data_IF_444877391115
#
_entry.id   IF_444877391115
#
_cell.length_a   1.000
_cell.length_b   1.000
_cell.length_c   1.000
_cell.angle_alpha   90.00
_cell.angle_beta   90.00
_cell.angle_gamma   90.00
#
_symmetry.space_group_name_H-M   'P 1'
#
loop_
_entity.id
_entity.type
_entity.pdbx_description
1 polymer ?
#
# COMPACT_ATOMS: atom_id res chain seq x y z
N UNK A 1 -17.28 -6.42 -9.40
CA UNK A 1 -17.39 -6.38 -8.00
C UNK A 1 -16.04 -6.50 -7.60
N UNK A 2 -15.51 -5.49 -6.85
CA UNK A 2 -14.44 -5.80 -5.65
C UNK A 2 -14.29 -7.21 -5.52
N UNK A 3 -13.40 -7.18 -5.54
CA UNK A 3 -12.64 -8.50 -4.64
C UNK A 3 -12.36 -8.48 -3.63
N UNK A 4 -12.48 -9.10 -2.22
CA UNK A 4 -12.82 -9.34 -1.22
C UNK A 4 -11.05 -9.55 -0.82
N UNK A 5 -10.61 -10.44 -1.41
CA UNK A 5 -9.20 -10.67 -1.64
C UNK A 5 -8.46 -9.63 -1.49
N UNK A 6 -8.34 -8.70 -2.85
CA UNK A 6 -7.54 -7.52 -2.97
C UNK A 6 -7.38 -6.87 -1.45
N UNK A 7 -8.09 -6.16 -0.78
CA UNK A 7 -8.26 -5.34 0.39
C UNK A 7 -7.31 -5.68 1.22
N UNK A 8 -7.84 -7.32 1.23
CA UNK A 8 -6.90 -8.50 2.68
C UNK A 8 -5.85 -8.16 2.22
N UNK A 9 -5.37 -8.37 0.84
CA UNK A 9 -3.65 -8.32 -0.06
C UNK A 9 -3.01 -6.98 0.58
N UNK A 10 -4.07 -6.05 0.30
CA UNK A 10 -3.33 -4.68 0.61
C UNK A 10 -3.11 -3.99 1.92
N UNK A 11 -4.01 -4.58 3.18
CA UNK A 11 -3.46 -4.15 4.07
C UNK A 11 -2.85 -5.35 4.86
N UNK A 12 -2.63 -6.46 4.09
CA UNK A 12 -1.48 -7.62 4.73
C UNK A 12 -0.06 -7.47 4.06
N UNK A 13 0.05 -6.29 2.92
CA UNK A 13 1.01 -5.79 3.02
C UNK A 13 1.46 -4.91 3.54
N UNK A 14 0.85 -4.11 3.83
CA UNK A 14 1.09 -2.88 5.09
C UNK A 14 1.97 -3.29 6.16
N UNK A 15 0.85 -3.91 6.87
CA UNK A 15 1.16 -4.59 8.06
C UNK A 15 2.27 -5.22 8.44
N UNK A 16 2.49 -6.55 7.19
CA UNK A 16 3.81 -7.16 7.20
C UNK A 16 5.09 -6.36 6.75
N UNK A 17 5.04 -5.14 5.61
CA UNK A 17 6.26 -3.90 5.62
C UNK A 17 6.50 -3.33 6.45
N UNK A 18 5.24 -2.63 7.82
CA UNK A 18 5.61 -1.91 8.63
C UNK A 18 5.62 -2.62 10.46
N UNK A 19 5.28 -3.69 10.17
CA UNK A 19 5.18 -4.89 11.65
C UNK A 19 4.04 -3.93 12.05
N UNK A 20 2.93 -3.40 11.47
CA UNK A 20 1.45 -2.89 12.37
C UNK A 20 0.04 -3.35 12.18
N UNK A 21 -0.61 -3.56 13.14
CA UNK A 21 -1.46 -3.85 13.31
C UNK A 21 -2.93 -3.21 12.98
N UNK A 22 -3.55 -3.93 12.17
CA UNK A 22 -4.99 -3.80 11.39
C UNK A 22 -5.86 -2.50 11.40
N UNK A 23 -5.50 -2.00 12.88
CA UNK A 23 -6.24 -1.08 13.67
C UNK A 23 -5.56 0.06 13.41
N UNK A 24 -4.08 -0.23 12.62
CA UNK A 24 -3.89 1.39 12.38
C UNK A 24 -4.07 1.72 10.66
N UNK A 25 -4.48 1.07 10.27
CA UNK A 25 -4.90 0.88 8.62
C UNK A 25 -6.00 1.93 8.61
N UNK A 26 -5.98 3.26 8.61
CA UNK A 26 -6.97 4.03 8.31
C UNK A 26 -6.52 5.66 7.42
N UNK A 27 -7.05 6.41 7.45
CA UNK A 27 -6.78 7.33 6.65
C UNK A 27 -5.71 8.39 7.01
N UNK A 28 -5.85 7.97 8.65
CA UNK A 28 -4.24 8.65 9.06
C UNK A 28 -2.85 8.33 8.79
N UNK A 29 -2.86 7.00 8.18
CA UNK A 29 -1.93 6.49 8.25
C UNK A 29 -0.81 7.06 6.55
N UNK A 30 0.30 7.79 6.82
CA UNK A 30 0.64 8.86 5.65
C UNK A 30 1.91 8.10 5.78
N UNK A 31 2.84 8.64 5.02
CA UNK A 31 4.62 8.44 4.77
C UNK A 31 4.75 9.36 5.49
N UNK A 32 5.78 8.94 6.37
CA UNK A 32 6.26 9.17 8.17
C UNK A 32 5.14 9.29 9.07
N UNK A 33 3.89 9.08 9.12
CA UNK A 33 3.60 9.08 10.08
C UNK A 33 3.86 8.41 11.03
N UNK A 34 4.05 7.42 10.93
CA UNK A 34 5.41 6.26 11.46
C UNK A 34 6.28 6.12 11.54
N UNK A 35 7.05 5.63 12.21
CA UNK A 35 8.59 5.34 12.04
C UNK A 35 8.80 4.83 11.00
N UNK A 36 8.42 3.66 10.63
CA UNK A 36 8.42 2.47 10.00
C UNK A 36 8.02 2.85 8.56
N UNK A 37 7.31 3.56 8.40
CA UNK A 37 6.84 4.55 6.96
C UNK A 37 7.98 5.72 6.58
N UNK A 38 9.27 5.00 6.22
CA UNK A 38 10.07 5.64 5.65
C UNK A 38 10.86 5.71 4.57
N UNK A 39 11.95 5.88 3.79
CA UNK A 39 12.01 6.06 2.25
C UNK A 39 12.50 4.53 2.03
N UNK A 40 12.99 3.74 3.63
CA UNK A 40 13.19 2.23 2.79
C UNK A 40 12.05 1.49 3.08
N UNK A 41 11.21 1.76 4.04
CA UNK A 41 9.77 0.96 4.37
C UNK A 41 8.81 1.24 3.49
N UNK A 42 8.84 2.24 2.77
CA UNK A 42 8.11 2.67 1.59
C UNK A 42 8.66 1.83 0.36
N UNK A 43 9.89 1.30 0.28
CA UNK A 43 9.23 0.83 -0.87
C UNK A 43 10.02 -0.82 -0.50
N UNK A 44 10.26 -1.06 0.86
CA UNK A 44 9.79 -2.42 0.90
C UNK A 44 8.10 -2.49 1.05
N UNK A 45 7.33 -1.58 0.95
CA UNK A 45 5.57 -1.70 1.34
C UNK A 45 5.47 -2.03 -0.32
N UNK A 46 6.10 -0.90 -1.24
CA UNK A 46 5.66 -0.98 -2.97
C UNK A 46 6.12 -2.30 -3.10
N UNK A 47 7.72 -2.89 -3.12
CA UNK A 47 7.96 -4.22 -3.36
C UNK A 47 6.63 -5.37 -3.26
N UNK A 48 6.24 -5.49 -1.82
CA UNK A 48 5.19 -6.26 -1.15
C UNK A 48 3.94 -6.37 -2.36
N UNK A 49 3.74 -4.95 -2.18
CA UNK A 49 2.50 -5.06 -3.23
C UNK A 49 2.46 -5.33 -4.72
N UNK A 50 3.37 -5.08 -5.69
CA UNK A 50 4.24 -5.37 -6.52
C UNK A 50 3.97 -7.04 -6.76
N UNK A 51 4.48 -7.74 -5.86
CA UNK A 51 4.41 -9.32 -5.80
C UNK A 51 3.07 -9.32 -5.70
N UNK A 52 2.59 -9.31 -4.75
CA UNK A 52 0.92 -9.51 -4.09
C UNK A 52 -0.10 -9.79 -5.24
N UNK A 53 -0.15 -8.11 -6.30
CA UNK A 53 -0.85 -7.96 -7.31
C UNK A 53 -0.21 -8.26 -8.76
N UNK A 54 0.89 -8.65 -8.78
CA UNK A 54 1.92 -9.08 -9.73
C UNK A 54 1.62 -7.94 -11.07
N UNK A 55 1.91 -6.85 -10.04
CA UNK A 55 2.16 -5.57 -11.04
C UNK A 55 3.89 -4.71 -10.73
N UNK A 56 3.84 -4.09 -12.02
CA UNK A 56 4.93 -3.10 -12.14
C UNK A 56 4.31 -1.81 -12.04
N UNK A 57 4.41 -1.28 -10.79
CA UNK A 57 4.39 0.25 -10.44
C UNK A 57 5.34 1.62 -11.31
N UNK A 58 4.74 2.27 -11.65
CA UNK A 58 5.38 3.48 -12.36
C UNK A 58 5.91 4.32 -11.31
N UNK A 59 7.27 4.73 -11.69
CA UNK A 59 7.95 5.62 -10.69
C UNK A 59 7.08 7.06 -9.96
N UNK A 60 6.34 7.16 -10.68
CA UNK A 60 5.71 8.41 -10.35
C UNK A 60 4.49 8.31 -9.22
N UNK A 61 3.74 7.08 -10.00
CA UNK A 61 2.68 6.59 -8.41
C UNK A 61 3.52 6.10 -7.43
N UNK A 62 4.60 5.79 -7.83
CA UNK A 62 5.61 5.45 -6.26
C UNK A 62 5.64 6.36 -5.04
N UNK A 63 6.05 7.41 -5.81
CA UNK A 63 6.53 8.83 -5.51
C UNK A 63 4.71 9.13 -4.94
N UNK A 64 4.05 8.80 -5.49
CA UNK A 64 2.44 10.08 -5.00
C UNK A 64 1.96 9.01 -4.27
N UNK A 65 2.15 7.91 -3.93
CA UNK A 65 1.88 6.53 -2.80
C UNK A 65 2.14 7.53 -1.64
N UNK A 66 1.56 8.14 -1.24
CA UNK A 66 1.62 8.93 0.25
C UNK A 66 1.19 8.83 1.14
N UNK A 67 0.20 7.72 1.21
CA UNK A 67 -1.30 7.51 1.99
C UNK A 67 -1.87 5.84 1.97
N UNK A 68 -2.31 5.28 3.11
CA UNK A 68 -3.12 4.24 2.71
C UNK A 68 -3.71 4.37 1.93
N UNK A 69 -4.99 5.53 2.13
CA UNK A 69 -5.87 5.91 1.48
C UNK A 69 -5.81 6.16 -0.17
N UNK A 70 -4.80 7.43 -0.01
CA UNK A 70 -4.12 7.64 -1.64
C UNK A 70 -4.04 6.24 -2.57
N UNK A 71 -2.77 5.24 -1.78
CA UNK A 71 -2.63 3.92 -2.65
C UNK A 71 -3.89 3.28 -3.38
N UNK A 72 -4.73 3.11 -2.30
CA UNK A 72 -6.28 2.53 -2.83
C UNK A 72 -6.50 3.51 -4.21
N UNK A 73 -6.32 4.47 -4.53
CA UNK A 73 -7.08 5.13 -5.56
C UNK A 73 -6.12 4.91 -7.18
N UNK A 74 -4.63 4.57 -6.52
CA UNK A 74 -3.63 4.64 -7.46
C UNK A 74 -3.44 2.77 -8.04
N UNK A 75 -3.57 2.55 -7.07
CA UNK A 75 -3.83 0.98 -7.61
C UNK A 75 -5.16 0.54 -8.84
N UNK A 76 -5.99 1.37 -8.34
CA UNK A 76 -7.34 1.40 -9.89
C UNK A 76 -6.58 1.56 -10.49
N UNK A 77 -5.74 2.25 -10.98
CA UNK A 77 -5.05 2.39 -12.28
C UNK A 77 -4.34 1.31 -13.39
N UNK A 78 -4.45 0.49 -11.89
CA UNK A 78 -3.39 -1.12 -12.42
C UNK A 78 -4.42 -2.10 -12.64
N UNK A 79 -6.12 -1.56 -12.57
CA UNK A 79 -7.03 -2.61 -12.52
C UNK A 79 -7.27 -3.49 -11.25
N UNK A 80 -6.53 -2.78 -9.88
CA UNK A 80 -7.61 -3.51 -8.70
C UNK A 80 -8.14 -2.84 -7.96
N UNK A 81 -9.40 -3.95 -7.76
CA UNK A 81 -10.45 -3.17 -7.28
C UNK A 81 -10.71 -3.63 -5.76
N UNK A 82 -11.40 -2.63 -4.47
CA UNK A 82 -11.11 -3.36 -3.22
C UNK A 82 -12.92 -2.92 -3.09
#
# INVERSE_FOLDING_TARGET
MPDASNIEKYENAFMESFDIEKSMLNEELKYESIPEWDSVGHMTMISNLEEVFDIVMEMDDIIDFSSFEIGKDILKKYKIDF
#
